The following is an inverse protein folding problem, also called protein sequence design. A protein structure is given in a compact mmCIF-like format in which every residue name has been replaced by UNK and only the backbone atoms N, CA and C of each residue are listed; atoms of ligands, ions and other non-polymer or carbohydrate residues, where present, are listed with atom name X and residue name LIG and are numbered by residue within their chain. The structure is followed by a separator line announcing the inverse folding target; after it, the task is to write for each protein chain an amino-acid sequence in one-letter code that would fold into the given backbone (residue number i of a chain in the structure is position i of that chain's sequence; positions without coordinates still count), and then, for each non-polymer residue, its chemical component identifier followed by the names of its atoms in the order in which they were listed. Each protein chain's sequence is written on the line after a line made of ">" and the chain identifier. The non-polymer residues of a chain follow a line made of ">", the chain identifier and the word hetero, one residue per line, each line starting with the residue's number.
data_IF_388566894374
#
_entry.id   IF_388566894374
#
_cell.length_a   1.000
_cell.length_b   1.000
_cell.length_c   1.000
_cell.angle_alpha   90.00
_cell.angle_beta   90.00
_cell.angle_gamma   90.00
#
_symmetry.space_group_name_H-M   'P 1'
#
loop_
_entity.id
_entity.type
_entity.pdbx_description
1 polymer ?
#
# COMPACT_ATOMS: atom_id res chain seq x y z
N UNK A 1 -20.01 29.57 13.77
CA UNK A 1 -18.95 28.54 14.49
C UNK A 1 -19.25 27.13 14.54
N UNK A 2 -20.29 26.31 14.80
CA UNK A 2 -20.62 25.11 14.68
C UNK A 2 -20.54 24.30 13.59
N UNK A 3 -20.93 25.31 12.27
CA UNK A 3 -20.25 24.74 10.87
C UNK A 3 -19.09 24.38 10.74
N UNK A 4 -18.27 25.31 11.41
CA UNK A 4 -16.24 24.94 10.90
C UNK A 4 -16.51 24.12 11.60
N UNK A 5 -16.32 23.78 13.11
CA UNK A 5 -16.09 22.73 13.84
C UNK A 5 -16.52 21.25 13.70
N UNK A 6 -17.84 21.40 12.46
CA UNK A 6 -18.04 20.24 12.12
C UNK A 6 -17.22 20.07 10.80
N UNK A 7 -16.99 21.04 9.54
CA UNK A 7 -16.36 20.87 8.83
C UNK A 7 -14.43 20.49 9.31
N UNK A 8 -13.93 21.07 10.68
CA UNK A 8 -12.47 20.54 10.88
C UNK A 8 -12.99 19.28 11.30
N UNK A 9 -13.96 18.54 12.33
CA UNK A 9 -13.75 17.07 12.66
C UNK A 9 -14.29 16.17 11.56
N UNK A 10 -14.83 16.59 10.59
CA UNK A 10 -15.05 15.67 9.00
C UNK A 10 -13.72 15.45 8.39
N UNK A 11 -12.67 16.58 8.52
CA UNK A 11 -11.18 16.05 7.84
C UNK A 11 -10.25 15.06 8.55
N UNK A 12 -10.87 15.34 10.20
CA UNK A 12 -9.92 14.65 11.10
C UNK A 12 -10.44 13.16 11.03
N UNK A 13 -12.37 12.87 10.82
CA UNK A 13 -12.45 11.58 11.05
C UNK A 13 -12.42 10.94 9.74
N UNK A 14 -11.96 11.64 8.42
CA UNK A 14 -11.66 10.82 6.84
C UNK A 14 -10.29 10.51 7.21
N UNK A 15 -9.31 11.37 7.82
CA UNK A 15 -8.14 10.80 8.09
C UNK A 15 -7.97 9.60 8.82
N UNK A 16 -8.08 9.86 9.75
CA UNK A 16 -7.72 8.51 10.34
C UNK A 16 -8.66 6.91 10.18
N UNK A 17 -9.62 7.57 9.17
CA UNK A 17 -10.27 6.12 8.69
C UNK A 17 -9.60 6.21 7.10
N UNK A 18 -9.17 7.04 7.10
CA UNK A 18 -8.37 6.55 5.22
C UNK A 18 -7.23 5.68 5.62
N UNK A 19 -6.49 6.40 6.74
CA UNK A 19 -5.12 6.15 6.99
C UNK A 19 -4.44 4.94 6.59
N UNK A 20 -5.20 4.28 7.33
CA UNK A 20 -4.75 2.19 6.88
C UNK A 20 -5.55 2.03 5.71
N UNK A 21 -5.95 2.51 4.84
CA UNK A 21 -6.36 2.19 3.30
C UNK A 21 -4.96 2.94 2.91
N UNK A 22 -4.70 4.27 2.92
CA UNK A 22 -3.67 4.24 2.51
C UNK A 22 -2.30 4.03 3.14
N UNK A 23 -2.41 3.31 4.05
CA UNK A 23 -1.55 2.94 4.26
C UNK A 23 -1.03 1.55 3.66
N UNK A 24 -2.33 0.80 4.03
CA UNK A 24 -2.61 -0.70 3.08
C UNK A 24 -1.74 -0.36 1.43
N UNK A 25 -2.71 0.36 1.08
CA UNK A 25 -2.29 0.90 -0.92
C UNK A 25 -1.23 0.94 -1.11
N UNK A 26 -0.54 2.37 0.01
CA UNK A 26 0.60 3.29 -0.51
C UNK A 26 1.90 2.48 0.05
N UNK A 27 1.80 1.09 0.52
CA UNK A 27 3.10 0.72 0.93
C UNK A 27 3.23 -1.04 0.54
N UNK A 28 1.69 -1.46 -0.45
CA UNK A 28 1.98 -2.82 -1.07
C UNK A 28 1.92 -3.76 -0.51
N UNK A 29 1.15 -3.83 1.31
CA UNK A 29 0.67 -4.65 2.29
C UNK A 29 -0.44 -5.05 2.17
N UNK A 30 -1.21 -5.03 1.20
CA UNK A 30 -2.54 -6.07 0.77
C UNK A 30 -1.55 -7.04 0.21
N UNK A 31 -2.62 -7.79 0.61
CA UNK A 31 -2.28 -9.83 0.56
C UNK A 31 -3.15 -10.61 -0.49
N UNK A 32 -3.55 -9.94 -1.36
CA UNK A 32 -4.58 -10.38 -1.93
C UNK A 32 -3.85 -11.06 -3.25
N UNK A 33 -4.59 -12.63 -3.52
CA UNK A 33 -3.80 -13.43 -4.36
C UNK A 33 -3.27 -13.36 -6.08
N UNK A 34 -3.79 -11.66 -6.32
CA UNK A 34 -3.45 -11.40 -7.32
C UNK A 34 -2.37 -10.40 -7.24
N UNK A 35 -1.65 -9.90 -6.13
CA UNK A 35 -0.64 -9.06 -5.87
C UNK A 35 0.87 -9.31 -5.61
N UNK A 36 1.49 -8.77 -5.86
CA UNK A 36 2.93 -9.15 -6.07
C UNK A 36 3.33 -8.37 -4.83
N UNK A 37 3.74 -9.14 -4.06
CA UNK A 37 3.71 -8.88 -2.20
C UNK A 37 5.33 -9.00 -2.02
N UNK A 38 6.21 -8.06 -1.53
CA UNK A 38 7.52 -8.73 -2.15
C UNK A 38 7.79 -9.24 -0.83
N UNK A 39 7.37 -8.89 0.41
CA UNK A 39 7.89 -9.87 2.23
C UNK A 39 7.42 -10.85 1.61
N UNK A 40 5.93 -11.46 1.93
CA UNK A 40 5.49 -13.05 1.15
C UNK A 40 6.49 -13.28 -0.10
N UNK A 41 7.18 -13.39 -0.79
CA UNK A 41 7.76 -13.42 -2.16
C UNK A 41 9.03 -14.29 -1.19
N UNK A 42 9.31 -12.82 -0.61
CA UNK A 42 10.87 -12.86 0.09
C UNK A 42 11.33 -14.23 1.26
N UNK A 43 9.63 -13.88 1.88
CA UNK A 43 9.65 -14.94 3.11
C UNK A 43 9.87 -16.50 2.40
N UNK A 44 9.18 -16.96 1.23
CA UNK A 44 8.94 -18.11 0.89
C UNK A 44 10.25 -18.60 -0.25
N UNK A 45 10.37 -17.36 -1.17
CA UNK A 45 11.94 -17.79 -1.99
C UNK A 45 13.39 -17.72 -1.65
N UNK A 46 13.55 -16.41 -0.51
CA UNK A 46 14.70 -15.86 -0.54
C UNK A 46 14.83 -14.47 -1.14
N UNK A 47 16.25 -13.45 -0.37
CA UNK A 47 16.01 -12.36 -1.45
C UNK A 47 16.26 -12.12 -2.83
N UNK A 48 17.26 -13.10 -3.21
CA UNK A 48 17.22 -13.24 -4.42
C UNK A 48 16.64 -13.52 -5.53
N UNK A 49 15.62 -14.21 -5.51
CA UNK A 49 14.02 -14.91 -6.14
C UNK A 49 13.56 -13.90 -6.49
N UNK A 50 12.83 -13.75 -5.15
CA UNK A 50 12.51 -11.94 -4.80
C UNK A 50 12.52 -10.82 -5.69
N UNK A 51 13.51 -10.60 -5.74
CA UNK A 51 14.01 -9.71 -6.87
C UNK A 51 13.71 -10.08 -8.44
N UNK A 52 14.30 -11.26 -8.60
CA UNK A 52 14.01 -11.68 -10.52
C UNK A 52 12.55 -11.51 -10.31
N UNK A 53 11.44 -12.50 -9.76
CA UNK A 53 10.64 -12.35 -9.34
C UNK A 53 9.81 -10.68 -9.68
N UNK A 54 10.00 -10.12 -9.01
CA UNK A 54 9.67 -8.75 -8.63
C UNK A 54 9.67 -8.64 -10.80
N UNK A 55 10.77 -8.28 -10.79
CA UNK A 55 11.43 -7.53 -12.20
C UNK A 55 10.91 -8.95 -13.18
N UNK A 56 10.04 -9.86 -13.19
CA UNK A 56 9.24 -10.21 -14.32
C UNK A 56 8.19 -9.84 -13.85
N UNK A 57 7.62 -9.47 -12.87
CA UNK A 57 6.20 -9.33 -12.71
C UNK A 57 5.87 -7.50 -13.13
N UNK A 58 6.55 -6.40 -12.75
CA UNK A 58 6.86 -5.46 -13.03
C UNK A 58 7.04 -4.72 -14.15
N UNK A 59 6.46 -4.25 -15.32
CA UNK A 59 7.22 -3.48 -16.74
C UNK A 59 7.57 -2.05 -15.95
N UNK A 60 8.71 -1.59 -15.59
CA UNK A 60 9.55 -0.50 -15.06
C UNK A 60 9.64 0.48 -16.14
N UNK A 61 8.94 1.66 -17.60
CA UNK A 61 9.68 2.23 -18.17
C UNK A 61 10.60 3.07 -17.83
N UNK A 62 11.75 3.20 -18.95
CA UNK A 62 12.28 3.90 -18.74
C UNK A 62 12.27 5.35 -18.15
N UNK A 63 13.14 6.14 -17.28
CA UNK A 63 13.24 7.08 -16.80
C UNK A 63 13.00 8.15 -17.60
#
# INVERSE_FOLDING_TARGET
>A
EAFRLVEQLQGYQGEEVLSYLFHAYGTNLTFEDNEYNFVKVRAQHGVKRAFELRDEHFEIPEP
#
